data_IF_079432683545
#
_entry.id   IF_079432683545
#
_cell.length_a   1.000
_cell.length_b   1.000
_cell.length_c   1.000
_cell.angle_alpha   90.00
_cell.angle_beta   90.00
_cell.angle_gamma   90.00
#
_symmetry.space_group_name_H-M   'P 1'
#
loop_
_entity.id
_entity.type
_entity.pdbx_description
1 polymer ?
#
# COMPACT_ATOMS: atom_id res chain seq x y z
N UNK A 1 -23.56 34.90 33.54
CA UNK A 1 -23.83 35.49 32.32
C UNK A 1 -22.68 34.72 31.44
N UNK A 2 -22.62 34.63 30.48
CA UNK A 2 -23.25 34.55 29.01
C UNK A 2 -23.71 32.97 28.69
N UNK A 3 -24.91 33.17 27.80
CA UNK A 3 -25.44 31.69 27.23
C UNK A 3 -24.52 31.74 25.75
N UNK A 4 -24.79 30.39 25.00
CA UNK A 4 -25.56 29.94 24.42
C UNK A 4 -24.47 29.39 23.14
N UNK A 5 -24.82 27.88 22.89
CA UNK A 5 -25.47 27.10 21.77
C UNK A 5 -25.20 25.92 21.85
N UNK A 6 -26.63 25.33 21.62
CA UNK A 6 -27.13 23.55 21.54
C UNK A 6 -27.08 23.73 19.98
N UNK A 7 -26.78 21.82 19.82
CA UNK A 7 -27.12 21.48 18.37
C UNK A 7 -26.35 20.07 18.17
N UNK A 8 -26.82 19.55 17.68
CA UNK A 8 -28.30 18.71 17.61
C UNK A 8 -27.93 17.44 16.98
N UNK A 9 -29.13 16.45 17.65
CA UNK A 9 -29.15 15.02 17.40
C UNK A 9 -28.67 14.56 15.67
N UNK A 10 -28.41 13.43 15.48
CA UNK A 10 -28.50 12.86 14.22
C UNK A 10 -28.60 11.37 14.32
N UNK A 11 -29.44 10.76 14.48
CA UNK A 11 -29.67 9.41 15.14
C UNK A 11 -30.26 8.51 13.21
N UNK A 12 -29.53 7.68 13.28
CA UNK A 12 -29.92 6.86 12.16
C UNK A 12 -29.57 5.29 12.23
N UNK A 13 -30.58 4.91 12.12
CA UNK A 13 -31.40 3.13 12.15
C UNK A 13 -30.67 2.16 11.91
N UNK A 14 -31.08 0.68 12.83
CA UNK A 14 -30.47 -0.40 11.90
C UNK A 14 -31.55 -1.19 11.51
N UNK A 15 -31.13 -1.81 10.22
CA UNK A 15 -31.55 -2.46 9.41
C UNK A 15 -30.78 -3.72 9.17
N UNK A 16 -31.47 -4.76 10.09
CA UNK A 16 -31.52 -6.49 9.81
C UNK A 16 -31.92 -6.94 9.19
N UNK A 17 -31.99 -8.01 8.08
CA UNK A 17 -32.26 -9.06 7.45
C UNK A 17 -32.37 -9.02 5.50
N UNK A 18 -32.20 -10.44 5.56
CA UNK A 18 -31.98 -11.52 5.78
C UNK A 18 -31.78 -12.57 4.62
N UNK A 19 -31.29 -13.90 4.93
CA UNK A 19 -31.17 -15.01 4.02
C UNK A 19 -32.06 -15.37 2.76
N UNK A 20 -31.88 -15.61 1.86
CA UNK A 20 -33.24 -16.89 1.11
C UNK A 20 -31.75 -17.53 -0.17
N UNK A 21 -31.70 -18.70 0.04
CA UNK A 21 -31.07 -19.61 -1.12
C UNK A 21 -32.17 -20.06 -2.12
N UNK A 22 -31.50 -20.19 -3.22
CA UNK A 22 -32.21 -21.19 -4.32
C UNK A 22 -31.66 -21.01 -5.46
N UNK A 23 -31.52 -22.42 -6.65
CA UNK A 23 -31.16 -23.02 -7.33
C UNK A 23 -31.49 -22.96 -8.69
N UNK A 24 -31.41 -23.60 -9.68
CA UNK A 24 -31.49 -24.02 -10.49
C UNK A 24 -31.45 -23.41 -12.23
N UNK A 25 -30.42 -24.22 -12.87
CA UNK A 25 -30.31 -25.89 -13.95
C UNK A 25 -30.91 -25.38 -15.16
N UNK A 26 -30.71 -25.43 -16.30
CA UNK A 26 -30.96 -25.83 -17.78
C UNK A 26 -30.81 -25.20 -18.44
N UNK A 27 -30.43 -25.18 -19.74
CA UNK A 27 -29.80 -26.20 -20.56
C UNK A 27 -28.78 -25.70 -21.69
N UNK A 28 -28.05 -25.79 -22.46
CA UNK A 28 -27.13 -26.02 -23.66
C UNK A 28 -27.92 -26.78 -24.43
N UNK A 29 -28.13 -26.94 -26.11
CA UNK A 29 -27.34 -27.13 -26.55
C UNK A 29 -26.87 -26.26 -27.78
N UNK A 30 -25.66 -26.13 -28.67
CA UNK A 30 -25.32 -26.87 -29.98
C UNK A 30 -25.64 -25.42 -30.97
N UNK A 31 -24.75 -24.70 -31.87
CA UNK A 31 -23.86 -25.46 -33.05
C UNK A 31 -23.04 -25.08 -33.80
N UNK A 32 -21.88 -25.26 -34.12
CA UNK A 32 -20.40 -25.25 -34.58
C UNK A 32 -20.73 -25.24 -36.04
N UNK A 33 -19.90 -24.22 -36.37
CA UNK A 33 -19.31 -24.46 -37.95
C UNK A 33 -18.16 -23.92 -38.27
N UNK A 34 -17.07 -25.06 -38.26
CA UNK A 34 -15.83 -24.03 -38.90
C UNK A 34 -15.62 -24.23 -39.83
N UNK A 35 -15.16 -23.55 -40.93
CA UNK A 35 -15.05 -23.05 -42.48
C UNK A 35 -13.59 -22.78 -42.46
N UNK A 36 -12.45 -23.75 -43.52
CA UNK A 36 -11.25 -23.37 -44.02
C UNK A 36 -11.14 -22.84 -44.63
N UNK A 37 -10.09 -21.77 -45.13
CA UNK A 37 -9.82 -21.09 -46.35
C UNK A 37 -9.44 -21.58 -47.69
N UNK A 38 -9.92 -21.25 -48.96
CA UNK A 38 -9.06 -21.93 -50.10
C UNK A 38 -8.10 -21.29 -50.60
N UNK A 39 -6.90 -21.60 -51.11
CA UNK A 39 -5.27 -21.44 -51.92
C UNK A 39 -5.55 -20.36 -53.11
N UNK A 40 -4.47 -19.72 -52.72
CA UNK A 40 -3.29 -19.93 -54.25
C UNK A 40 -3.97 -19.47 -55.26
N UNK A 41 -3.52 -18.11 -55.75
CA UNK A 41 -4.06 -18.10 -57.46
C UNK A 41 -3.19 -17.12 -58.16
N UNK A 42 -2.74 -17.28 -59.14
CA UNK A 42 -1.38 -16.65 -60.00
C UNK A 42 -1.44 -14.75 -60.00
N UNK A 43 -0.05 -14.55 -60.35
CA UNK A 43 0.73 -13.24 -60.75
C UNK A 43 -0.51 -12.29 -61.70
N UNK A 44 -0.55 -11.01 -62.43
CA UNK A 44 -0.48 -10.18 -62.66
C UNK A 44 0.29 -8.64 -61.83
N UNK A 45 1.60 -8.84 -62.49
CA UNK A 45 2.61 -7.39 -61.71
C UNK A 45 1.70 -5.67 -62.28
N UNK A 46 1.16 -5.33 -61.56
CA UNK A 46 0.53 -3.71 -61.87
C UNK A 46 1.82 -2.71 -61.59
N UNK A 47 2.21 -2.18 -62.31
CA UNK A 47 3.83 -0.74 -61.87
C UNK A 47 3.29 0.30 -61.19
N UNK A 48 1.95 0.68 -61.18
CA UNK A 48 1.44 1.31 -59.69
C UNK A 48 2.08 0.98 -58.26
N UNK A 49 2.42 -0.40 -58.16
CA UNK A 49 2.78 -0.94 -56.60
C UNK A 49 4.31 -0.56 -56.37
N UNK A 50 5.20 -0.41 -57.12
CA UNK A 50 6.61 -0.26 -57.08
C UNK A 50 6.50 1.23 -56.30
N UNK A 51 5.85 1.94 -56.62
CA UNK A 51 5.99 3.48 -56.09
C UNK A 51 5.78 3.94 -54.35
N UNK A 52 4.75 3.07 -54.67
CA UNK A 52 4.16 2.25 -52.67
C UNK A 52 5.36 2.06 -52.04
N UNK A 53 5.94 0.94 -52.34
CA UNK A 53 6.89 0.15 -51.99
C UNK A 53 8.01 0.94 -51.59
N UNK A 54 8.47 1.67 -52.68
CA UNK A 54 9.83 2.53 -51.96
C UNK A 54 9.51 3.59 -51.43
N UNK A 55 8.27 4.37 -51.34
CA UNK A 55 7.95 5.23 -50.18
C UNK A 55 8.01 4.57 -48.57
N UNK A 56 7.22 3.14 -48.84
CA UNK A 56 7.31 2.25 -47.49
C UNK A 56 8.86 2.12 -46.77
N UNK A 57 10.05 1.74 -47.41
CA UNK A 57 11.27 2.27 -47.36
C UNK A 57 12.15 3.07 -46.95
N UNK A 58 11.35 4.43 -47.38
CA UNK A 58 12.30 5.63 -47.15
C UNK A 58 12.08 5.96 -45.66
N UNK A 59 11.05 5.44 -45.17
CA UNK A 59 10.37 5.57 -43.44
C UNK A 59 11.49 5.11 -42.97
N UNK A 60 12.13 3.47 -43.66
CA UNK A 60 12.80 3.06 -43.06
C UNK A 60 14.04 3.38 -42.26
N UNK A 61 14.79 4.84 -42.81
CA UNK A 61 15.90 5.21 -42.88
C UNK A 61 15.91 6.71 -41.99
N UNK A 62 14.82 7.30 -41.47
CA UNK A 62 14.77 7.96 -40.95
C UNK A 62 14.72 8.16 -39.33
N UNK A 63 16.05 7.76 -38.47
CA UNK A 63 16.43 7.84 -37.42
C UNK A 63 15.44 7.16 -35.95
N UNK A 64 15.63 5.94 -36.55
CA UNK A 64 15.58 4.57 -34.88
C UNK A 64 16.51 5.54 -34.02
N UNK A 65 15.78 6.45 -33.40
CA UNK A 65 15.78 7.35 -31.85
C UNK A 65 15.01 6.14 -31.58
N UNK A 66 16.03 5.23 -30.92
CA UNK A 66 15.48 4.04 -29.90
C UNK A 66 15.64 5.00 -28.75
N UNK A 67 14.33 5.67 -28.63
CA UNK A 67 13.89 6.24 -27.44
C UNK A 67 14.53 4.80 -26.12
N UNK A 68 15.81 5.24 -25.86
CA UNK A 68 15.95 4.66 -24.63
C UNK A 68 14.97 4.11 -24.07
N UNK A 69 14.17 3.26 -23.64
CA UNK A 69 13.23 3.13 -22.96
C UNK A 69 13.99 3.37 -21.30
N UNK A 70 14.00 4.37 -20.79
CA UNK A 70 14.12 4.58 -19.58
C UNK A 70 14.60 3.49 -18.37
N UNK A 71 15.52 3.47 -18.53
CA UNK A 71 16.06 1.72 -17.84
C UNK A 71 15.52 1.88 -16.23
N UNK A 72 14.40 1.48 -16.02
CA UNK A 72 13.59 1.60 -15.07
C UNK A 72 14.10 0.62 -13.91
N UNK A 73 15.24 0.49 -13.76
CA UNK A 73 15.83 -0.04 -12.54
C UNK A 73 17.26 0.95 -12.19
N UNK A 74 16.65 2.33 -12.52
CA UNK A 74 17.92 3.47 -12.30
C UNK A 74 17.54 3.34 -10.77
N UNK A 75 17.94 3.78 -9.40
CA UNK A 75 17.94 3.78 -8.32
C UNK A 75 17.08 5.14 -8.11
N UNK A 76 17.59 6.18 -8.77
CA UNK A 76 16.88 7.37 -9.09
C UNK A 76 15.48 7.39 -9.14
N UNK A 77 15.02 6.66 -10.05
CA UNK A 77 14.08 6.41 -10.72
C UNK A 77 13.08 6.03 -9.80
N UNK A 78 13.61 4.37 -9.13
CA UNK A 78 12.96 3.32 -8.28
C UNK A 78 12.27 4.92 -7.06
N UNK A 79 13.57 5.46 -6.27
CA UNK A 79 13.00 6.58 -5.28
C UNK A 79 11.95 7.51 -6.27
N UNK A 80 11.94 8.17 -6.89
CA UNK A 80 10.77 9.16 -7.34
C UNK A 80 9.54 8.32 -7.67
N UNK A 81 9.32 6.76 -8.53
CA UNK A 81 8.33 6.25 -7.81
C UNK A 81 7.79 5.69 -7.00
N UNK A 82 8.65 5.86 -5.98
CA UNK A 82 8.29 4.92 -4.50
C UNK A 82 7.32 6.15 -4.22
N UNK A 83 7.86 7.66 -3.72
CA UNK A 83 7.85 8.88 -3.71
C UNK A 83 6.12 9.21 -4.35
N UNK A 84 5.96 9.34 -5.99
CA UNK A 84 5.17 9.37 -6.10
C UNK A 84 3.59 8.62 -5.85
N UNK A 85 4.16 6.87 -5.61
CA UNK A 85 2.78 6.63 -5.52
C UNK A 85 2.10 6.72 -4.06
N UNK A 86 3.58 7.28 -3.09
CA UNK A 86 3.18 7.43 -1.92
C UNK A 86 1.98 8.91 -1.41
N UNK A 87 2.72 9.55 -2.69
CA UNK A 87 1.78 10.84 -2.75
C UNK A 87 0.16 10.93 -3.16
N UNK A 88 0.26 9.81 -4.67
CA UNK A 88 -0.76 9.57 -5.09
C UNK A 88 -1.73 8.66 -3.90
N UNK A 89 -1.47 7.53 -2.84
CA UNK A 89 -2.02 7.33 -2.06
C UNK A 89 -2.62 8.23 -1.09
N UNK A 90 -1.24 9.34 -0.42
CA UNK A 90 -1.83 10.12 0.01
C UNK A 90 -3.07 11.25 -0.34
N UNK A 91 -3.73 11.61 -1.66
CA UNK A 91 -4.57 12.20 -2.60
C UNK A 91 -5.63 10.88 -2.40
N UNK A 92 -5.79 9.75 -2.74
CA UNK A 92 -6.61 8.92 -2.75
C UNK A 92 -7.12 9.11 -0.96
N UNK A 93 -6.25 9.26 0.22
CA UNK A 93 -6.80 9.15 1.30
C UNK A 93 -8.05 10.25 1.91
N UNK A 94 -7.41 11.39 1.28
CA UNK A 94 -7.96 12.58 1.22
C UNK A 94 -9.22 12.62 0.92
N UNK A 95 -9.23 12.30 -0.55
CA UNK A 95 -10.74 11.57 -1.14
C UNK A 95 -11.35 10.62 -0.75
N UNK A 96 -11.02 9.60 0.65
CA UNK A 96 -11.82 8.85 1.56
C UNK A 96 -11.27 7.46 0.31
N UNK A 97 -11.27 7.32 -0.43
CA UNK A 97 -11.03 6.68 -1.24
C UNK A 97 -9.69 5.30 -0.59
N UNK A 98 -10.20 5.11 0.26
CA UNK A 98 -8.83 4.38 1.27
C UNK A 98 -8.47 3.06 0.58
N UNK A 99 -9.47 2.09 -0.13
CA UNK A 99 -9.50 0.59 -0.97
C UNK A 99 -8.31 0.71 -2.02
N UNK A 100 -7.95 2.46 -3.01
CA UNK A 100 -7.19 2.66 -3.45
C UNK A 100 -5.98 3.43 -3.17
N UNK A 101 -6.22 4.38 -1.85
CA UNK A 101 -5.00 4.42 -0.91
C UNK A 101 -4.15 3.48 -0.95
N UNK A 102 -4.77 2.53 0.00
CA UNK A 102 -3.84 0.84 0.23
C UNK A 102 -3.10 0.68 -0.75
N UNK A 103 -3.86 0.69 -1.95
CA UNK A 103 -3.07 -0.18 -3.32
C UNK A 103 -2.24 0.18 -3.63
N UNK A 104 -1.97 2.07 -3.13
CA UNK A 104 -0.85 2.96 -3.99
C UNK A 104 -0.02 2.85 -2.55
N UNK A 105 -0.15 3.04 -1.76
CA UNK A 105 1.06 2.67 -0.75
C UNK A 105 1.93 1.68 -0.85
N UNK A 106 0.96 0.23 -0.79
CA UNK A 106 1.50 -1.11 -1.26
C UNK A 106 2.41 -1.05 -2.45
N UNK A 107 2.39 -0.36 -3.59
CA UNK A 107 3.22 -0.44 -4.93
C UNK A 107 4.29 0.61 -4.33
N UNK A 108 4.40 1.76 -3.40
CA UNK A 108 5.38 2.72 -2.92
C UNK A 108 6.32 1.41 -1.90
N UNK A 109 5.88 0.60 -1.27
CA UNK A 109 6.89 -0.14 -0.81
C UNK A 109 7.28 -1.15 -0.88
N UNK A 110 6.77 -1.67 -2.55
CA UNK A 110 7.60 -2.57 -3.16
C UNK A 110 8.32 -1.90 -3.97
N UNK A 111 8.62 -0.38 -4.45
CA UNK A 111 9.83 -0.23 -4.95
C UNK A 111 10.46 0.09 -4.36
N UNK A 112 10.39 0.78 -2.37
CA UNK A 112 11.37 0.59 -1.72
C UNK A 112 12.03 -0.55 -1.38
N UNK A 113 11.57 -1.74 -0.83
CA UNK A 113 12.15 -2.70 -0.94
C UNK A 113 12.89 -3.55 -1.93
N UNK A 114 12.40 -3.37 -2.91
CA UNK A 114 12.65 -3.54 -4.28
C UNK A 114 14.55 -2.90 -4.26
N UNK A 115 14.27 -1.96 -4.42
CA UNK A 115 15.71 -0.85 -4.33
C UNK A 115 16.91 -1.74 -2.97
N UNK A 116 16.00 -1.84 -2.41
CA UNK A 116 16.68 -2.10 -0.98
C UNK A 116 17.71 -3.92 -1.48
N UNK A 117 16.96 -4.57 -2.13
CA UNK A 117 17.11 -5.87 -1.98
C UNK A 117 18.33 -5.25 -3.69
N UNK A 118 18.10 -4.78 -4.51
CA UNK A 118 19.29 -4.34 -5.59
C UNK A 118 20.62 -3.54 -5.16
N UNK A 119 20.52 -2.51 -3.95
CA UNK A 119 21.65 -2.30 -3.38
C UNK A 119 22.28 -2.79 -2.63
N UNK A 120 22.25 -3.95 -1.87
CA UNK A 120 22.78 -5.32 -1.26
C UNK A 120 23.65 -4.12 0.10
N UNK A 121 23.44 -5.18 1.18
CA UNK A 121 24.00 -4.50 2.55
C UNK A 121 25.87 -4.19 1.82
N UNK A 122 26.80 -3.43 2.67
CA UNK A 122 28.04 -3.82 2.06
C UNK A 122 28.35 -4.85 3.49
N UNK A 123 28.76 -5.96 2.92
CA UNK A 123 29.23 -6.97 3.69
C UNK A 123 30.83 -6.75 3.15
N UNK A 124 31.61 -6.63 4.30
CA UNK A 124 33.32 -6.51 4.31
C UNK A 124 33.93 -8.14 3.70
N UNK A 125 33.11 -9.15 3.63
CA UNK A 125 33.66 -10.67 3.41
C UNK A 125 32.85 -11.28 2.42
N UNK A 126 32.65 -10.63 1.06
CA UNK A 126 33.02 -11.70 0.23
C UNK A 126 33.90 -11.49 -0.49
N UNK A 127 34.67 -12.64 -0.72
CA UNK A 127 36.09 -12.53 -2.03
C UNK A 127 35.11 -12.64 -3.01
N UNK A 128 35.44 -12.05 -3.84
CA UNK A 128 34.87 -11.56 -5.63
C UNK A 128 35.97 -12.13 -6.29
N UNK A 129 35.32 -13.30 -7.37
CA UNK A 129 36.17 -13.71 -8.44
C UNK A 129 35.52 -12.58 -9.28
N UNK A 130 37.02 -12.21 -10.24
CA UNK A 130 37.19 -11.40 -11.26
C UNK A 130 36.21 -11.45 -12.18
N UNK A 131 35.31 -11.26 -12.84
CA UNK A 131 34.87 -10.72 -13.65
C UNK A 131 35.02 -9.60 -14.73
N UNK A 132 36.13 -9.73 -15.83
CA UNK A 132 36.99 -9.13 -16.45
C UNK A 132 35.93 -8.38 -17.34
N UNK A 133 35.10 -6.91 -17.45
CA UNK A 133 34.95 -6.42 -17.78
C UNK A 133 35.24 -4.42 -17.81
N UNK A 134 35.88 -3.87 -17.99
CA UNK A 134 35.59 -2.17 -18.10
C UNK A 134 34.42 -1.54 -18.82
N UNK A 135 33.60 -1.41 -18.02
CA UNK A 135 32.73 -0.28 -18.65
C UNK A 135 32.69 0.52 -17.65
N UNK A 136 32.54 1.72 -18.18
CA UNK A 136 32.94 2.81 -16.97
C UNK A 136 31.32 3.24 -16.96
N UNK A 137 30.40 2.67 -15.54
CA UNK A 137 29.32 3.33 -15.06
C UNK A 137 29.14 3.40 -13.59
N UNK A 138 29.69 4.91 -13.47
CA UNK A 138 29.30 5.32 -12.21
C UNK A 138 28.17 4.13 -11.22
N UNK A 139 29.13 3.48 -9.86
CA UNK A 139 28.32 2.98 -9.36
C UNK A 139 26.92 3.71 -8.59
N UNK A 140 26.04 4.02 -9.11
CA UNK A 140 25.13 5.11 -8.46
C UNK A 140 24.72 5.05 -7.22
N UNK A 141 25.57 4.61 -6.35
CA UNK A 141 25.19 4.83 -5.02
C UNK A 141 23.98 5.51 -4.41
N UNK A 142 23.04 5.78 -4.13
CA UNK A 142 22.06 6.24 -3.90
C UNK A 142 22.71 7.73 -2.63
N UNK A 143 22.73 8.55 -2.72
CA UNK A 143 22.71 9.43 -1.59
C UNK A 143 22.00 9.00 -0.20
N UNK A 144 22.63 9.82 0.97
CA UNK A 144 22.49 9.20 1.87
C UNK A 144 20.75 10.24 2.02
N UNK A 145 20.66 11.50 1.50
CA UNK A 145 19.36 12.53 1.25
C UNK A 145 18.92 11.46 0.79
N UNK A 146 18.48 10.37 -0.70
CA UNK A 146 18.02 9.93 -0.58
C UNK A 146 17.72 8.61 0.29
N UNK A 147 18.55 8.04 0.68
CA UNK A 147 18.30 6.63 1.72
C UNK A 147 17.21 7.00 2.29
N UNK A 148 17.71 8.45 3.28
CA UNK A 148 17.12 9.08 4.93
C UNK A 148 15.79 9.00 3.82
N UNK A 149 15.43 10.25 3.22
CA UNK A 149 13.49 10.50 1.71
C UNK A 149 13.24 8.79 1.88
N UNK A 150 13.47 7.58 1.78
CA UNK A 150 13.01 6.10 1.80
C UNK A 150 12.93 5.94 2.44
N UNK A 151 13.42 5.39 3.96
CA UNK A 151 13.12 5.56 4.90
C UNK A 151 12.28 6.09 5.49
N UNK A 152 11.67 7.36 5.46
CA UNK A 152 10.85 8.55 5.65
C UNK A 152 9.95 7.67 5.01
N UNK A 153 9.63 7.95 3.73
CA UNK A 153 8.37 7.47 3.04
C UNK A 153 8.01 5.70 3.10
N UNK A 154 8.93 4.95 3.44
CA UNK A 154 8.38 3.74 4.56
C UNK A 154 7.63 3.74 5.54
N UNK A 155 8.31 4.34 6.22
CA UNK A 155 7.67 4.89 7.47
C UNK A 155 5.90 5.53 7.44
N UNK A 156 6.20 6.18 7.05
CA UNK A 156 4.94 7.30 6.28
C UNK A 156 3.84 6.11 5.03
N UNK A 157 4.28 5.92 4.83
CA UNK A 157 3.48 4.20 4.02
C UNK A 157 2.98 3.71 4.98
N UNK A 158 3.21 3.01 6.17
CA UNK A 158 3.00 1.84 6.87
C UNK A 158 2.24 2.63 7.95
N UNK A 159 2.46 4.21 8.62
CA UNK A 159 1.69 4.87 9.00
C UNK A 159 0.42 5.03 8.54
N UNK A 160 0.35 5.31 7.00
CA UNK A 160 -1.26 5.49 6.30
C UNK A 160 -2.16 4.45 6.25
N UNK A 161 -1.01 3.65 6.06
CA UNK A 161 -1.69 2.40 5.50
C UNK A 161 -2.97 2.09 6.93
N UNK A 162 -2.09 2.15 8.11
CA UNK A 162 -2.65 1.59 9.21
C UNK A 162 -3.87 2.63 9.42
N UNK A 163 -3.72 3.75 8.96
CA UNK A 163 -4.90 4.95 9.15
C UNK A 163 -6.20 4.11 8.29
N UNK A 164 -5.89 3.90 6.85
CA UNK A 164 -6.78 3.34 6.09
C UNK A 164 -7.43 2.18 6.63
N UNK A 165 -6.79 1.30 7.05
CA UNK A 165 -7.15 -0.13 7.88
C UNK A 165 -8.08 0.19 8.79
N UNK A 166 -8.09 0.97 9.74
CA UNK A 166 -9.02 1.63 10.74
C UNK A 166 -10.27 2.69 10.30
N UNK A 167 -10.31 2.68 8.99
CA UNK A 167 -11.38 3.14 8.44
C UNK A 167 -12.04 1.92 7.31
N UNK A 168 -11.61 0.90 7.53
CA UNK A 168 -12.62 -0.16 6.47
C UNK A 168 -13.59 -0.87 7.07
N UNK A 169 -14.81 -0.83 6.66
CA UNK A 169 -15.67 -2.17 7.58
C UNK A 169 -15.54 -2.99 8.04
N UNK A 170 -14.68 -3.83 7.90
CA UNK A 170 -13.54 -5.13 8.46
C UNK A 170 -12.26 -4.48 8.63
N UNK A 171 -12.18 -4.32 10.04
CA UNK A 171 -11.22 -3.57 9.86
C UNK A 171 -10.17 -4.52 10.75
N UNK A 172 -9.05 -4.88 9.63
CA UNK A 172 -7.77 -6.00 10.33
C UNK A 172 -7.14 -5.23 11.15
N UNK A 173 -7.30 -5.58 12.78
CA UNK A 173 -6.31 -4.75 13.75
C UNK A 173 -4.71 -5.66 13.62
N UNK A 174 -4.88 -7.00 13.48
CA UNK A 174 -3.75 -7.65 13.62
C UNK A 174 -2.25 -6.70 12.28
N UNK A 175 -3.24 -6.77 11.34
CA UNK A 175 -2.47 -5.52 10.37
C UNK A 175 -1.76 -4.60 10.67
N UNK A 176 -3.20 -3.25 11.42
CA UNK A 176 -2.92 -2.51 11.91
C UNK A 176 -1.96 -2.53 13.22
N UNK A 177 -1.63 -3.33 14.17
CA UNK A 177 -0.57 -3.25 14.84
C UNK A 177 0.92 -3.55 13.96
N UNK A 178 0.69 -4.83 13.36
CA UNK A 178 1.73 -4.87 12.67
C UNK A 178 2.85 -4.04 12.01
N UNK A 179 1.83 -3.00 11.16
CA UNK A 179 2.33 -2.03 10.63
C UNK A 179 2.61 -0.30 11.76
N UNK A 180 1.94 -0.46 12.77
CA UNK A 180 2.38 0.65 13.70
C UNK A 180 3.68 0.14 14.52
N UNK A 181 3.42 -0.92 14.93
CA UNK A 181 5.25 -1.16 15.45
C UNK A 181 6.66 -1.04 14.18
N UNK A 182 6.13 -1.25 13.30
CA UNK A 182 7.14 -0.96 12.36
C UNK A 182 7.52 0.18 12.42
N UNK A 183 6.53 1.08 12.11
CA UNK A 183 6.48 2.65 12.85
C UNK A 183 7.73 3.04 13.94
N UNK A 184 7.11 2.60 15.25
CA UNK A 184 7.81 2.69 16.68
C UNK A 184 9.64 1.99 16.57
N UNK A 185 9.44 0.91 15.64
CA UNK A 185 10.40 0.37 15.61
C UNK A 185 11.91 1.10 15.27
N UNK A 186 11.35 2.78 14.68
CA UNK A 186 12.24 3.49 13.97
C UNK A 186 11.80 5.05 14.92
N UNK A 187 10.61 5.26 14.97
CA UNK A 187 10.38 6.27 15.06
C UNK A 187 9.30 6.38 16.81
N UNK A 188 10.13 5.82 18.27
CA UNK A 188 9.74 5.01 19.14
C UNK A 188 8.59 6.12 19.98
N UNK A 189 8.85 7.63 19.75
CA UNK A 189 7.73 8.76 19.98
C UNK A 189 6.61 9.29 18.73
N UNK A 190 6.30 8.03 17.98
CA UNK A 190 5.31 8.59 17.06
C UNK A 190 4.09 8.51 17.24
N UNK A 191 3.24 9.60 17.95
CA UNK A 191 2.12 9.62 18.39
C UNK A 191 0.73 8.70 17.67
N UNK A 192 1.17 9.25 16.30
CA UNK A 192 -0.25 8.37 15.59
C UNK A 192 -0.16 7.04 15.85
N UNK A 193 1.40 6.36 15.58
CA UNK A 193 1.32 4.95 15.26
C UNK A 193 1.13 4.33 17.22
N UNK A 194 1.68 5.32 18.03
CA UNK A 194 1.29 4.88 19.41
C UNK A 194 -0.26 4.85 19.97
N UNK A 195 -1.06 5.70 19.65
CA UNK A 195 -2.73 6.02 19.70
C UNK A 195 -3.01 4.58 18.67
N UNK A 196 -2.91 4.40 17.33
CA UNK A 196 -3.31 3.29 16.58
C UNK A 196 -3.07 2.14 17.08
N UNK A 197 -1.71 1.89 17.68
CA UNK A 197 -1.09 0.72 18.04
C UNK A 197 -2.21 0.16 19.48
N UNK A 198 -2.66 1.03 20.43
CA UNK A 198 -3.21 1.23 21.16
C UNK A 198 -4.71 0.28 20.66
N UNK A 199 -5.27 1.40 19.89
CA UNK A 199 -6.81 1.08 19.63
C UNK A 199 -6.70 -0.27 18.76
N UNK A 200 -5.73 -0.90 18.23
CA UNK A 200 -5.61 -2.46 17.57
C UNK A 200 -5.60 -3.23 18.74
N UNK A 201 -4.29 -3.31 19.57
CA UNK A 201 -4.20 -3.93 20.68
C UNK A 201 -5.47 -3.97 21.90
N UNK A 202 -6.75 -3.01 22.00
CA UNK A 202 -7.55 -3.28 22.41
C UNK A 202 -8.77 -3.84 21.66
N UNK A 203 -9.00 -3.99 20.47
CA UNK A 203 -9.72 -4.61 19.66
C UNK A 203 -9.55 -6.51 19.91
N UNK A 204 -7.83 -6.27 19.94
CA UNK A 204 -7.19 -7.49 19.83
C UNK A 204 -7.61 -7.89 21.15
N UNK A 205 -8.14 -7.26 22.22
CA UNK A 205 -8.36 -7.96 23.48
C UNK A 205 -6.88 -7.76 24.27
N UNK A 206 -6.08 -7.31 24.28
CA UNK A 206 -4.54 -7.53 24.83
C UNK A 206 -4.58 -6.07 25.45
N UNK A 207 -5.46 -5.85 26.04
CA UNK A 207 -6.12 -4.91 26.71
C UNK A 207 -4.56 -4.13 27.77
N UNK A 208 -3.84 -5.24 28.52
CA UNK A 208 -2.31 -4.46 28.74
C UNK A 208 -1.23 -3.58 28.04
N UNK A 209 -1.24 -4.22 26.96
CA UNK A 209 -0.66 -3.71 25.81
C UNK A 209 -1.62 -2.29 25.03
N UNK A 210 -2.28 -2.52 25.35
CA UNK A 210 -3.24 -1.28 24.61
C UNK A 210 -3.70 -0.47 25.73
N UNK A 211 -3.38 -0.20 27.22
CA UNK A 211 -3.01 0.67 28.03
C UNK A 211 -2.05 1.38 28.01
N UNK A 212 -0.49 0.70 28.03
CA UNK A 212 0.72 0.98 27.32
C UNK A 212 0.61 2.03 26.67
N UNK A 213 0.34 1.65 25.14
CA UNK A 213 0.47 2.34 23.97
C UNK A 213 -0.57 3.65 24.38
N UNK A 214 -1.98 3.26 24.72
CA UNK A 214 -2.57 4.64 24.61
C UNK A 214 -2.03 5.69 25.88
N UNK A 215 -1.33 5.35 26.72
CA UNK A 215 -0.91 6.36 27.54
C UNK A 215 0.64 6.61 27.15
N UNK A 216 1.35 5.98 26.83
CA UNK A 216 2.21 6.88 25.83
C UNK A 216 1.92 7.67 24.97
N UNK A 217 1.21 7.30 23.48
CA UNK A 217 0.18 8.33 22.92
C UNK A 217 -0.18 9.53 23.73
N UNK A 218 -0.80 9.65 24.95
CA UNK A 218 -1.80 10.84 25.60
C UNK A 218 -0.47 11.65 26.15
N UNK A 219 0.59 11.25 26.50
CA UNK A 219 2.04 11.86 26.74
C UNK A 219 2.02 12.84 26.30
N UNK A 220 2.57 11.94 24.96
CA UNK A 220 2.80 12.86 23.13
C UNK A 220 2.32 14.15 23.33
N UNK A 221 0.23 13.77 23.09
CA UNK A 221 -0.69 14.64 22.81
C UNK A 221 -1.61 14.59 24.36
N UNK A 222 -1.56 15.38 25.19
CA UNK A 222 -2.48 15.33 25.98
C UNK A 222 -4.67 15.80 26.06
N UNK A 223 -4.34 16.31 24.92
CA UNK A 223 -5.27 17.15 24.78
C UNK A 223 -6.40 16.18 23.39
N UNK A 224 -5.63 14.96 23.09
CA UNK A 224 -6.26 14.32 22.43
C UNK A 224 -7.49 13.78 23.14
N UNK A 225 -8.91 13.61 22.81
CA UNK A 225 -9.72 13.01 23.49
C UNK A 225 -10.56 11.56 23.20
N UNK A 226 -10.04 11.33 22.10
CA UNK A 226 -9.92 9.94 21.62
C UNK A 226 -8.66 9.25 22.37
N UNK A 227 -7.69 9.32 22.58
CA UNK A 227 -6.76 8.76 23.72
C UNK A 227 -7.21 8.54 25.00
N UNK A 228 -7.78 9.76 25.94
CA UNK A 228 -8.54 9.79 26.94
C UNK A 228 -9.73 8.55 26.86
N UNK A 229 -10.53 8.49 26.03
CA UNK A 229 -11.44 7.42 25.45
C UNK A 229 -11.31 6.23 25.68
N UNK A 230 -10.38 5.63 24.56
CA UNK A 230 -9.26 4.70 24.55
C UNK A 230 -9.57 4.38 25.84
N UNK A 231 -8.09 5.06 26.86
CA UNK A 231 -7.51 4.80 27.94
C UNK A 231 -8.55 4.23 29.38
N UNK A 232 -9.79 4.77 29.38
CA UNK A 232 -10.95 4.78 30.36
C UNK A 232 -11.31 3.32 29.54
N UNK A 233 -11.94 3.10 28.73
CA UNK A 233 -12.50 2.27 28.18
C UNK A 233 -11.50 0.62 28.41
N UNK A 234 -10.14 0.66 27.94
CA UNK A 234 -9.21 -0.12 28.35
C UNK A 234 -9.24 -0.94 29.71
N UNK A 235 -9.10 0.65 30.82
CA UNK A 235 -9.38 0.12 32.32
C UNK A 235 -10.28 -0.49 32.46
N UNK A 236 -11.54 -0.08 32.28
CA UNK A 236 -12.88 -0.68 32.59
C UNK A 236 -13.12 -2.62 32.31
N UNK A 237 -12.29 -2.30 31.01
CA UNK A 237 -12.27 -3.65 30.37
C UNK A 237 -11.52 -4.58 31.21
N UNK A 238 -10.27 -4.42 31.62
CA UNK A 238 -9.27 -4.64 32.91
C UNK A 238 -9.86 -5.30 33.77
N UNK A 239 -10.33 -3.55 34.91
CA UNK A 239 -11.13 -4.45 35.69
C UNK A 239 -12.11 -5.27 35.80
N UNK A 240 -12.92 -5.68 34.71
CA UNK A 240 -14.44 -6.21 34.45
C UNK A 240 -13.83 -7.73 34.52
N UNK A 241 -12.50 -7.67 33.61
CA UNK A 241 -11.41 -9.24 33.39
C UNK A 241 -11.06 -9.66 35.24
N UNK A 242 -10.56 -8.97 35.36
CA UNK A 242 -9.79 -9.28 36.88
C UNK A 242 -10.79 -9.99 37.95
N UNK A 243 -12.13 -9.14 37.92
CA UNK A 243 -13.35 -9.82 38.42
C UNK A 243 -13.92 -10.65 37.99
N UNK A 244 -13.77 -10.98 37.08
CA UNK A 244 -14.17 -12.46 36.54
C UNK A 244 -13.48 -13.76 36.85
N UNK A 245 -12.03 -13.11 36.71
CA UNK A 245 -11.50 -14.23 36.91
C UNK A 245 -11.47 -14.91 38.96
N UNK A 246 -11.55 -13.71 39.72
CA UNK A 246 -11.60 -14.05 40.78
C UNK A 246 -12.90 -14.88 40.90
N UNK A 247 -13.67 -14.22 40.74
CA UNK A 247 -15.23 -15.56 40.63
C UNK A 247 -14.85 -16.46 40.36
N UNK A 248 -14.41 -16.89 38.94
CA UNK A 248 -13.87 -18.51 38.21
C UNK A 248 -13.14 -19.11 39.50
N UNK A 249 -12.22 -18.61 39.90
CA UNK A 249 -11.13 -19.05 40.78
C UNK A 249 -11.78 -19.24 42.68
N UNK A 250 -13.08 -18.81 42.70
CA UNK A 250 -13.52 -19.39 44.07
C UNK A 250 -14.95 -20.31 44.06
#
# INVERSE_FOLDING_TARGET
>A
MSAIQAGNDGRVDSGRGSLAASSGSGGSPRLQQRVQPPSSGSRTKDPRNHHHQQQLQQQRHHGGAMLKQPSHNEPADVVRRALDFKSQGTQCYKDKKYREAIGKYHRALLEIKGLCRVLGDPDPSSKSTPSLLPTISKPSTLTDEQKGAMENAELECYNSLAACLLQMELVNYERVKEYCLKVLLKEGKNFKALYRSGVAYYHLGDYQKALYYLKESHKQEPADTNAIRYIQLTEMKIRRNAQKEKKEAT
#
